data_IF_588360040340
#
_entry.id   IF_588360040340
#
_cell.length_a   1.000
_cell.length_b   1.000
_cell.length_c   1.000
_cell.angle_alpha   90.00
_cell.angle_beta   90.00
_cell.angle_gamma   90.00
#
_symmetry.space_group_name_H-M   'P 1'
#
loop_
_entity.id
_entity.type
_entity.pdbx_description
1 polymer ?
#
# COMPACT_ATOMS: atom_id res chain seq x y z
N UNK A 1 -32.60 48.03 -23.95
CA UNK A 1 -31.81 47.58 -23.28
C UNK A 1 -31.10 46.85 -22.66
N UNK A 2 -31.12 45.48 -22.91
CA UNK A 2 -31.42 44.28 -21.75
C UNK A 2 -29.28 43.81 -22.41
N UNK A 3 -28.73 44.32 -21.21
CA UNK A 3 -27.71 43.73 -21.16
C UNK A 3 -27.50 42.29 -20.38
N UNK A 4 -27.14 41.16 -21.80
CA UNK A 4 -26.33 40.05 -21.58
C UNK A 4 -25.00 40.09 -20.61
N UNK A 5 -25.04 39.82 -19.65
CA UNK A 5 -24.18 39.52 -18.55
C UNK A 5 -23.32 38.24 -18.96
N UNK A 6 -21.91 37.72 -20.24
CA UNK A 6 -21.75 36.51 -20.00
C UNK A 6 -20.91 35.87 -18.62
N UNK A 7 -21.23 35.38 -18.47
CA UNK A 7 -20.28 34.87 -16.91
C UNK A 7 -19.22 33.62 -17.57
N UNK A 8 -18.23 34.30 -17.41
CA UNK A 8 -17.34 33.48 -18.07
C UNK A 8 -16.89 32.64 -16.66
N UNK A 9 -16.89 30.97 -17.06
CA UNK A 9 -16.69 29.90 -16.37
C UNK A 9 -14.86 29.61 -16.27
N UNK A 10 -14.29 29.81 -15.37
CA UNK A 10 -12.92 29.51 -15.23
C UNK A 10 -13.40 28.38 -14.96
N UNK A 11 -12.65 27.16 -15.91
CA UNK A 11 -12.90 25.29 -15.53
C UNK A 11 -11.44 25.21 -14.73
N UNK A 12 -11.41 25.33 -13.57
CA UNK A 12 -9.91 25.05 -12.18
C UNK A 12 -10.57 23.51 -12.39
N UNK A 13 -8.82 23.08 -11.97
CA UNK A 13 -8.61 21.39 -11.59
C UNK A 13 -8.79 19.77 -12.46
N UNK A 14 -7.74 19.51 -12.39
CA UNK A 14 -7.62 18.60 -13.64
C UNK A 14 -5.84 17.98 -12.92
N UNK A 15 -5.19 18.98 -12.05
CA UNK A 15 -4.47 18.15 -11.81
C UNK A 15 -4.24 17.19 -10.35
N UNK A 16 -4.34 15.95 -11.39
CA UNK A 16 -3.86 14.71 -10.65
C UNK A 16 -2.62 15.09 -10.33
N UNK A 17 -2.16 15.35 -9.22
CA UNK A 17 -1.23 15.09 -8.48
C UNK A 17 -0.76 13.70 -8.18
N UNK A 18 -0.11 13.22 -9.64
CA UNK A 18 0.99 12.45 -9.47
C UNK A 18 1.48 12.55 -7.57
N UNK A 19 0.85 11.65 -6.28
CA UNK A 19 1.26 11.62 -5.18
C UNK A 19 2.53 10.52 -5.61
N UNK A 20 3.75 11.52 -5.49
CA UNK A 20 4.48 10.64 -5.33
C UNK A 20 5.12 9.63 -3.91
N UNK A 21 4.65 8.71 -4.01
CA UNK A 21 4.50 7.75 -3.16
C UNK A 21 5.57 7.90 -2.28
N UNK A 22 5.69 8.92 -1.05
CA UNK A 22 7.12 9.63 -0.82
C UNK A 22 6.92 8.42 0.25
N UNK A 23 8.71 7.83 -0.04
CA UNK A 23 9.13 6.83 0.62
C UNK A 23 9.12 7.81 2.23
N UNK A 24 8.67 7.03 3.36
CA UNK A 24 8.65 7.62 4.56
C UNK A 24 10.26 7.27 4.96
N UNK A 25 11.07 8.42 5.70
CA UNK A 25 12.13 7.41 6.54
C UNK A 25 11.88 6.40 7.09
N UNK A 26 13.12 5.94 7.56
CA UNK A 26 12.88 4.84 8.37
C UNK A 26 13.38 4.96 9.53
N UNK A 27 14.05 6.21 9.99
CA UNK A 27 13.81 7.18 11.33
C UNK A 27 12.08 6.80 12.13
N UNK A 28 11.48 6.67 11.51
CA UNK A 28 9.89 6.29 12.16
C UNK A 28 9.82 4.94 12.42
N UNK A 29 10.39 4.05 11.81
CA UNK A 29 10.19 2.54 12.59
C UNK A 29 11.37 2.09 13.76
N UNK A 30 10.96 0.92 14.03
CA UNK A 30 11.41 0.67 15.39
C UNK A 30 12.73 -0.05 14.97
N UNK A 31 14.47 0.34 15.38
CA UNK A 31 15.53 -0.46 15.41
C UNK A 31 16.07 -1.75 15.58
N UNK A 32 15.00 -2.42 16.94
CA UNK A 32 15.60 -3.09 17.09
C UNK A 32 14.63 -4.64 16.54
N UNK A 33 15.26 -5.91 16.20
CA UNK A 33 14.87 -6.56 15.37
C UNK A 33 14.18 -7.57 16.04
N UNK A 34 13.66 -7.53 17.11
CA UNK A 34 12.38 -7.90 17.42
C UNK A 34 11.16 -7.65 17.15
N UNK A 35 11.15 -6.30 17.04
CA UNK A 35 10.06 -5.03 16.79
C UNK A 35 9.98 -5.15 15.36
N UNK A 36 11.18 -5.19 14.88
CA UNK A 36 10.65 -4.99 13.18
C UNK A 36 10.29 -6.10 12.71
N UNK A 37 11.03 -7.67 13.11
CA UNK A 37 10.40 -8.94 12.86
C UNK A 37 9.00 -9.01 13.38
N UNK A 38 8.20 -8.29 14.55
CA UNK A 38 7.00 -8.48 14.55
C UNK A 38 6.35 -7.77 13.52
N UNK A 39 6.43 -6.10 13.40
CA UNK A 39 5.90 -5.45 12.38
C UNK A 39 6.41 -6.33 11.04
N UNK A 40 7.12 -6.70 10.49
CA UNK A 40 7.56 -7.69 9.16
C UNK A 40 6.15 -8.67 8.89
N UNK A 41 5.89 -9.44 9.88
CA UNK A 41 4.82 -10.62 10.90
C UNK A 41 4.01 -10.06 10.59
N UNK A 42 3.37 -9.23 11.10
CA UNK A 42 2.09 -7.99 10.83
C UNK A 42 1.50 -7.95 9.65
N UNK A 43 2.71 -7.30 8.80
CA UNK A 43 2.52 -6.76 7.44
C UNK A 43 1.93 -7.80 6.45
N UNK A 44 3.09 -9.27 6.56
CA UNK A 44 2.94 -10.45 6.07
C UNK A 44 1.65 -10.87 6.14
N UNK A 45 0.84 -10.71 7.49
CA UNK A 45 -0.33 -11.55 7.51
C UNK A 45 -1.29 -11.03 7.14
N UNK A 46 -1.48 -9.57 6.59
CA UNK A 46 -2.14 -8.58 5.79
C UNK A 46 -2.53 -9.15 3.94
N UNK A 47 -0.66 -9.01 3.84
CA UNK A 47 -0.61 -9.41 2.62
C UNK A 47 -1.64 -10.85 2.29
N UNK A 48 -1.10 -11.97 2.66
CA UNK A 48 -1.67 -13.38 2.78
C UNK A 48 -2.77 -13.08 2.98
N UNK A 49 -3.81 -12.37 3.99
CA UNK A 49 -5.01 -12.25 4.05
C UNK A 49 -5.67 -11.39 2.67
N UNK A 50 -5.38 -10.51 2.02
CA UNK A 50 -5.42 -10.30 0.93
C UNK A 50 -5.27 -11.06 -0.39
N UNK A 51 -4.26 -12.21 -0.31
CA UNK A 51 -4.14 -13.18 -1.10
C UNK A 51 -5.15 -14.07 -1.32
N UNK A 52 -5.49 -14.33 -0.22
CA UNK A 52 -6.84 -15.35 0.15
C UNK A 52 -7.85 -15.09 -0.37
N UNK A 53 -8.43 -13.50 0.00
CA UNK A 53 -9.61 -13.38 -0.31
C UNK A 53 -9.48 -13.13 -2.29
N UNK A 54 -8.51 -12.70 -2.95
CA UNK A 54 -8.69 -11.89 -4.26
C UNK A 54 -8.81 -13.60 -4.83
N UNK A 55 -8.09 -15.16 -4.48
CA UNK A 55 -7.87 -16.31 -5.09
C UNK A 55 -9.59 -16.54 -5.30
N UNK A 56 -10.47 -16.33 -4.33
CA UNK A 56 -11.82 -16.45 -4.12
C UNK A 56 -12.70 -15.94 -4.90
N UNK A 57 -12.24 -14.54 -4.84
CA UNK A 57 -12.80 -13.41 -5.87
C UNK A 57 -13.82 -13.11 -7.00
N UNK A 58 -13.14 -14.20 -7.88
CA UNK A 58 -13.67 -14.60 -8.77
C UNK A 58 -14.33 -15.58 -9.33
N UNK A 59 -15.45 -15.88 -10.54
CA UNK A 59 -15.91 -17.18 -11.04
C UNK A 59 -14.90 -18.14 -11.52
N UNK A 60 -14.74 -19.23 -10.81
CA UNK A 60 -13.38 -19.92 -10.96
C UNK A 60 -12.49 -19.72 -10.45
N UNK A 61 -12.09 -18.81 -9.43
CA UNK A 61 -11.08 -18.05 -8.66
C UNK A 61 -10.42 -17.23 -9.82
N UNK A 62 -9.26 -16.43 -9.26
CA UNK A 62 -8.25 -15.93 -10.23
C UNK A 62 -6.92 -16.94 -10.63
N UNK A 63 -6.77 -16.93 -11.65
CA UNK A 63 -4.94 -17.64 -12.14
C UNK A 63 -4.42 -17.40 -11.67
N UNK A 64 -3.63 -18.41 -10.95
CA UNK A 64 -2.29 -17.33 -10.08
C UNK A 64 -1.70 -16.83 -10.71
N UNK A 65 -1.42 -15.69 -10.15
CA UNK A 65 -0.19 -14.49 -10.91
C UNK A 65 -0.87 -13.70 -12.26
N UNK A 66 -1.91 -14.03 -12.21
CA UNK A 66 -2.62 -13.15 -13.43
C UNK A 66 -2.42 -11.33 -12.84
N UNK A 67 -2.84 -10.91 -14.03
CA UNK A 67 -2.65 -8.77 -13.41
C UNK A 67 -4.07 -9.23 -12.78
N UNK A 68 -5.50 -9.22 -13.00
CA UNK A 68 -6.35 -8.98 -12.08
C UNK A 68 -5.63 -9.45 -10.62
N UNK A 69 -5.68 -10.77 -10.73
CA UNK A 69 -5.70 -11.21 -9.03
C UNK A 69 -4.47 -10.30 -8.27
N UNK A 70 -3.11 -9.89 -9.00
CA UNK A 70 -2.43 -8.25 -8.31
C UNK A 70 -2.97 -7.09 -8.18
N UNK A 71 -3.64 -6.88 -9.20
CA UNK A 71 -4.45 -5.65 -8.85
C UNK A 71 -5.46 -5.81 -7.80
N UNK A 72 -6.46 -7.12 -7.59
CA UNK A 72 -6.87 -7.75 -6.20
C UNK A 72 -6.22 -7.33 -4.93
N UNK A 73 -5.01 -8.05 -5.18
CA UNK A 73 -3.94 -7.74 -3.87
C UNK A 73 -3.62 -6.49 -3.30
N UNK A 74 -3.17 -5.92 -4.73
CA UNK A 74 -2.53 -4.67 -3.92
C UNK A 74 -3.91 -3.56 -3.55
N UNK A 75 -4.79 -3.83 -4.43
CA UNK A 75 -6.18 -2.96 -3.48
C UNK A 75 -6.50 -3.47 -1.84
N UNK A 76 -6.92 -4.74 -1.68
CA UNK A 76 -7.24 -5.04 -0.61
C UNK A 76 -5.84 -5.15 0.27
N UNK A 77 -4.52 -5.14 0.07
CA UNK A 77 -3.30 -4.93 0.77
C UNK A 77 -3.40 -3.44 1.44
N UNK A 78 -3.38 -2.31 0.57
CA UNK A 78 -3.46 -1.09 0.46
C UNK A 78 -4.77 -0.57 1.70
N UNK A 79 -6.24 -1.07 1.63
CA UNK A 79 -7.50 -1.21 1.61
C UNK A 79 -7.11 -1.38 3.79
N UNK A 80 -6.61 -2.36 3.77
CA UNK A 80 -6.55 -3.25 4.90
C UNK A 80 -5.28 -2.18 5.93
N UNK A 81 -4.32 -2.23 5.08
CA UNK A 81 -3.33 -0.84 5.98
C UNK A 81 -4.07 0.75 6.20
N UNK A 82 -4.56 0.94 5.53
CA UNK A 82 -5.17 2.78 5.47
C UNK A 82 -6.32 2.42 6.40
N UNK A 83 -7.00 1.28 6.60
CA UNK A 83 -7.92 0.74 7.60
C UNK A 83 -6.90 0.27 9.30
N UNK A 84 -6.04 0.15 9.10
CA UNK A 84 -5.67 -0.57 10.18
C UNK A 84 -5.05 0.89 11.41
N UNK A 85 -5.43 0.85 12.45
CA UNK A 85 -5.25 1.41 13.88
C UNK A 85 -3.71 1.47 14.06
N UNK A 86 -2.99 1.14 13.21
CA UNK A 86 -1.76 0.97 13.94
C UNK A 86 -0.26 1.94 12.98
N UNK A 87 -0.17 2.68 13.24
CA UNK A 87 0.74 3.78 12.32
C UNK A 87 2.00 3.57 12.23
N UNK A 88 2.60 2.45 13.09
CA UNK A 88 3.72 1.65 12.44
C UNK A 88 3.88 0.76 11.60
N UNK A 89 2.43 0.00 11.37
CA UNK A 89 2.20 -0.95 9.83
C UNK A 89 2.09 -0.17 8.70
N UNK A 90 1.35 1.02 8.85
CA UNK A 90 1.67 1.97 7.90
C UNK A 90 2.57 2.47 7.28
N UNK A 91 3.38 2.66 8.56
CA UNK A 91 4.55 3.63 8.17
C UNK A 91 5.44 2.39 7.49
N UNK A 92 5.85 1.28 8.11
CA UNK A 92 6.36 -0.02 7.36
C UNK A 92 5.82 -0.53 6.06
N UNK A 93 4.79 -0.18 5.57
CA UNK A 93 4.26 -0.36 4.46
C UNK A 93 4.58 0.68 3.72
N UNK A 94 4.37 1.51 3.98
CA UNK A 94 5.01 2.65 2.84
C UNK A 94 6.31 3.00 2.32
N UNK A 95 7.39 1.83 3.71
CA UNK A 95 9.26 1.95 3.84
C UNK A 95 9.09 0.72 2.75
N UNK A 96 8.26 0.14 2.57
CA UNK A 96 8.91 -1.27 1.89
C UNK A 96 8.95 -0.87 0.04
N UNK A 97 9.81 -1.35 -0.76
CA UNK A 97 9.82 -1.53 -1.61
C UNK A 97 8.50 -2.10 -2.63
N UNK A 98 7.63 -1.33 -3.86
CA UNK A 98 6.16 -2.10 -4.22
C UNK A 98 6.92 -3.34 -4.69
N UNK A 99 8.09 -4.18 -5.46
CA UNK A 99 8.11 -5.37 -5.46
C UNK A 99 7.91 -6.57 -4.28
N UNK A 100 8.22 -5.80 -3.20
CA UNK A 100 7.82 -6.43 -1.84
C UNK A 100 6.62 -5.91 -1.17
N UNK A 101 6.12 -5.05 -0.90
CA UNK A 101 4.78 -4.51 -0.40
C UNK A 101 3.70 -5.53 -0.84
N UNK A 102 3.32 -5.79 -1.63
CA UNK A 102 2.87 -7.25 -1.85
C UNK A 102 3.16 -8.48 -1.99
N UNK A 103 3.86 -8.41 -2.08
CA UNK A 103 4.93 -10.51 -1.84
C UNK A 103 4.76 -10.65 -0.08
N UNK A 104 4.21 -12.22 -0.59
CA UNK A 104 3.76 -12.45 1.28
C UNK A 104 4.66 -13.60 1.76
N UNK A 105 5.69 -13.89 -0.04
CA UNK A 105 7.03 -14.67 0.88
C UNK A 105 8.08 -13.72 0.66
N UNK A 106 8.37 -12.82 0.48
CA UNK A 106 9.56 -11.59 0.52
C UNK A 106 10.26 -12.12 1.53
N UNK A 107 11.47 -12.11 0.99
CA UNK A 107 12.59 -12.43 2.13
C UNK A 107 12.74 -11.27 3.28
N UNK A 108 13.14 -12.39 4.48
CA UNK A 108 13.44 -11.64 5.81
C UNK A 108 14.70 -10.51 5.31
N UNK A 109 15.09 -9.90 4.34
CA UNK A 109 16.40 -9.07 4.45
C UNK A 109 15.90 -8.05 4.58
N UNK A 110 14.13 -7.64 4.17
CA UNK A 110 14.12 -6.60 3.92
C UNK A 110 13.77 -5.23 5.44
N UNK A 111 13.05 -6.27 5.95
CA UNK A 111 13.23 -5.96 7.76
C UNK A 111 14.78 -5.94 8.09
N UNK A 112 15.41 -6.98 8.35
CA UNK A 112 17.04 -6.84 8.86
C UNK A 112 17.72 -5.80 8.77
N UNK A 113 17.71 -4.98 7.66
CA UNK A 113 18.33 -4.29 6.65
C UNK A 113 18.02 -2.40 7.64
N UNK A 114 17.00 -2.65 8.52
CA UNK A 114 16.80 -2.10 9.40
C UNK A 114 17.40 -1.52 10.77
N UNK A 115 17.72 -3.13 10.99
CA UNK A 115 18.26 -3.40 12.57
C UNK A 115 19.19 -2.48 12.71
N UNK A 116 19.45 -1.48 13.22
CA UNK A 116 20.48 -0.57 13.79
C UNK A 116 21.26 -1.23 15.26
N UNK A 117 22.58 -1.47 15.20
CA UNK A 117 22.65 -2.41 16.58
C UNK A 117 23.43 -1.49 17.87
#
# INVERSE_FOLDING_TARGET
MRALIVAVSLAVAGAASADQVAYQPADVLPHDAVSLRALDNAHLRVVRRARALCWHSGPFGFSSGSASQRACIIGETESAVANSKDPMLQAYHKYLPFHAKYNEYRPAFYWQRLVQG
#
